data_IF_998477932336
#
_entry.id   IF_998477932336
#
_cell.length_a   1.000
_cell.length_b   1.000
_cell.length_c   1.000
_cell.angle_alpha   90.00
_cell.angle_beta   90.00
_cell.angle_gamma   90.00
#
_symmetry.space_group_name_H-M   'P 1'
#
loop_
_entity.id
_entity.type
_entity.pdbx_description
1 polymer ?
#
# COMPACT_ATOMS: atom_id res chain seq x y z
N UNK A 1 2.00 11.75 11.98
CA UNK A 1 3.23 11.26 12.73
C UNK A 1 4.53 10.08 12.82
N UNK A 2 5.71 10.12 12.64
CA UNK A 2 6.09 9.14 12.57
C UNK A 2 7.05 8.44 14.27
N UNK A 3 6.45 7.59 14.40
CA UNK A 3 6.55 6.66 15.94
C UNK A 3 7.95 6.50 15.32
N UNK A 4 8.46 6.70 17.20
CA UNK A 4 10.31 6.01 17.15
C UNK A 4 9.81 4.50 18.04
N UNK A 5 11.12 3.76 17.84
CA UNK A 5 10.39 2.23 18.53
C UNK A 5 9.76 2.08 19.91
N UNK A 6 9.94 3.39 20.72
CA UNK A 6 10.07 3.55 22.38
C UNK A 6 8.33 3.71 21.97
N UNK A 7 8.13 4.69 21.30
CA UNK A 7 6.55 5.31 20.94
C UNK A 7 5.29 4.08 20.83
N UNK A 8 5.87 3.06 19.71
CA UNK A 8 5.30 2.19 19.36
C UNK A 8 5.11 0.95 20.44
N UNK A 9 6.38 0.76 20.97
CA UNK A 9 6.11 -0.31 22.71
C UNK A 9 5.19 0.30 23.29
N UNK A 10 5.48 1.66 23.97
CA UNK A 10 4.13 2.19 24.40
C UNK A 10 2.87 2.11 23.99
N UNK A 11 2.47 2.45 22.86
CA UNK A 11 1.47 2.15 21.98
C UNK A 11 0.59 1.29 21.87
N UNK A 12 1.50 0.01 22.16
CA UNK A 12 0.67 -1.44 21.81
C UNK A 12 0.39 -1.65 23.25
N UNK A 13 1.36 -1.44 24.49
CA UNK A 13 0.50 -1.96 25.46
C UNK A 13 -0.35 -0.70 26.42
N UNK A 14 -0.22 0.11 25.55
CA UNK A 14 -1.53 1.61 26.07
C UNK A 14 -2.82 1.25 25.41
N UNK A 15 -2.96 0.80 24.15
CA UNK A 15 -3.59 0.59 23.05
C UNK A 15 -4.51 -0.79 22.62
N UNK A 16 -3.93 -2.00 24.15
CA UNK A 16 -4.50 -2.95 23.76
C UNK A 16 -4.78 -3.77 23.18
N UNK A 17 -2.92 -3.87 22.37
CA UNK A 17 -2.72 -4.05 20.69
C UNK A 17 -2.55 -6.07 21.39
N UNK A 18 -3.22 -6.93 20.50
CA UNK A 18 -2.82 -8.63 20.70
C UNK A 18 -2.20 -8.85 19.07
N UNK A 19 -2.44 -8.61 17.98
CA UNK A 19 -1.85 -8.68 16.93
C UNK A 19 -0.77 -7.83 16.49
N UNK A 20 0.59 -7.93 16.00
CA UNK A 20 1.15 -7.04 15.08
C UNK A 20 1.87 -7.76 13.69
N UNK A 21 0.97 -7.14 12.97
CA UNK A 21 1.42 -7.44 11.27
C UNK A 21 2.69 -6.84 10.67
N UNK A 22 3.74 -8.20 10.52
CA UNK A 22 4.89 -7.39 9.99
C UNK A 22 4.77 -7.92 8.40
N UNK A 23 4.37 -6.30 7.44
CA UNK A 23 3.76 -6.28 6.27
C UNK A 23 4.97 -6.07 5.55
N UNK A 24 5.33 -6.81 4.51
CA UNK A 24 6.05 -6.87 2.83
C UNK A 24 5.41 -6.78 1.65
N UNK A 25 6.05 -6.51 0.49
CA UNK A 25 5.89 -7.10 -0.56
C UNK A 25 6.37 -8.08 -1.18
N UNK A 26 6.11 -8.91 -1.94
CA UNK A 26 6.80 -9.65 -3.32
C UNK A 26 7.15 -8.90 -4.65
N UNK A 27 8.20 -9.44 -4.89
CA UNK A 27 8.95 -8.81 -6.42
C UNK A 27 7.35 -8.53 -7.10
N UNK A 28 6.31 -8.79 -7.48
CA UNK A 28 5.43 -8.55 -7.75
C UNK A 28 3.85 -7.41 -7.30
N UNK A 29 4.65 -6.51 -6.10
CA UNK A 29 4.02 -5.91 -5.60
C UNK A 29 3.32 -6.23 -4.46
N UNK A 30 2.72 -7.10 -4.40
CA UNK A 30 1.77 -8.40 -3.75
C UNK A 30 1.85 -7.96 -2.20
N UNK A 31 1.40 -7.22 -1.70
CA UNK A 31 1.62 -7.24 0.01
C UNK A 31 1.22 -8.77 0.94
N UNK A 32 2.19 -8.94 1.19
CA UNK A 32 1.96 -10.13 2.55
C UNK A 32 2.59 -9.56 4.16
N UNK A 33 2.10 -10.66 4.92
CA UNK A 33 2.48 -10.17 6.04
C UNK A 33 2.43 -11.65 7.46
N UNK A 34 3.31 -11.67 8.29
CA UNK A 34 3.23 -13.00 9.21
C UNK A 34 3.08 -11.53 10.64
N UNK A 35 1.67 -12.62 11.30
CA UNK A 35 1.56 -11.84 12.49
C UNK A 35 2.63 -12.35 14.33
N UNK A 36 3.03 -11.39 14.23
CA UNK A 36 3.77 -11.61 15.87
C UNK A 36 2.91 -11.20 17.24
N UNK A 37 3.24 -12.06 19.03
CA UNK A 37 2.36 -11.22 19.77
C UNK A 37 3.11 -10.10 20.09
N UNK A 38 2.61 -8.91 20.64
CA UNK A 38 3.31 -8.20 21.26
C UNK A 38 5.04 -8.58 22.45
N UNK A 39 4.41 -9.47 22.60
CA UNK A 39 5.69 -9.60 23.68
C UNK A 39 6.81 -10.03 22.72
N UNK A 40 6.84 -10.20 21.43
CA UNK A 40 8.03 -10.70 20.27
C UNK A 40 8.37 -9.00 19.90
N UNK A 41 7.94 -7.82 20.35
CA UNK A 41 8.31 -7.02 19.24
C UNK A 41 9.39 -6.28 19.93
N UNK A 42 10.14 -6.12 21.01
CA UNK A 42 11.08 -5.76 21.64
C UNK A 42 12.02 -6.74 21.15
N UNK A 43 12.09 -8.25 20.45
CA UNK A 43 12.78 -9.10 19.48
C UNK A 43 12.91 -8.31 17.67
N UNK A 44 11.68 -8.83 17.34
CA UNK A 44 11.59 -7.89 16.16
C UNK A 44 12.32 -6.54 15.89
N UNK A 45 11.91 -5.87 17.16
CA UNK A 45 12.70 -4.48 16.67
C UNK A 45 14.76 -4.61 16.66
N UNK A 46 15.05 -5.67 17.78
CA UNK A 46 16.54 -5.68 17.78
C UNK A 46 17.41 -6.24 16.95
N UNK A 47 16.08 -7.68 16.69
CA UNK A 47 16.90 -8.65 15.73
C UNK A 47 16.42 -9.08 14.72
N UNK A 48 15.47 -8.54 14.44
CA UNK A 48 14.11 -9.00 13.18
C UNK A 48 13.16 -10.41 13.75
N UNK A 49 12.18 -10.82 12.53
CA UNK A 49 11.51 -11.80 12.44
C UNK A 49 12.22 -12.78 11.62
N UNK A 50 12.36 -14.23 11.34
CA UNK A 50 12.75 -15.09 10.85
C UNK A 50 11.50 -15.54 9.90
N UNK A 51 11.61 -15.75 9.08
CA UNK A 51 10.68 -16.17 8.06
C UNK A 51 11.04 -17.30 6.77
N UNK A 52 11.02 -18.19 6.45
CA UNK A 52 10.73 -18.97 5.42
C UNK A 52 10.53 -18.51 3.90
N UNK A 53 11.25 -17.94 3.45
CA UNK A 53 10.89 -16.91 2.01
C UNK A 53 10.79 -17.86 0.67
N UNK A 54 11.06 -19.26 0.92
CA UNK A 54 11.24 -20.27 -0.13
C UNK A 54 10.07 -20.56 -1.06
N UNK A 55 8.80 -20.05 -0.27
CA UNK A 55 7.41 -20.52 -1.07
C UNK A 55 7.43 -19.15 -1.42
N UNK A 56 7.62 -18.16 -1.36
CA UNK A 56 7.71 -17.02 -2.12
C UNK A 56 8.42 -16.57 -3.05
N UNK A 57 7.48 -16.20 -4.47
CA UNK A 57 8.18 -16.70 -5.76
C UNK A 57 9.30 -15.25 -5.78
N UNK A 58 10.58 -15.51 -6.00
CA UNK A 58 11.44 -14.25 -6.20
C UNK A 58 12.33 -14.44 -5.18
N UNK A 59 11.74 -14.89 -4.05
CA UNK A 59 12.73 -14.74 -2.80
C UNK A 59 13.87 -15.25 -2.35
N UNK A 60 13.78 -16.71 -2.80
CA UNK A 60 14.92 -17.85 -2.65
C UNK A 60 14.50 -18.85 -2.94
N UNK A 61 15.23 -19.99 -2.94
CA UNK A 61 15.14 -21.46 -2.70
C UNK A 61 14.94 -22.31 -1.75
N UNK A 62 14.91 -23.44 -1.43
CA UNK A 62 15.37 -24.12 -0.81
C UNK A 62 16.02 -24.21 0.45
N UNK A 63 17.24 -24.38 -0.27
CA UNK A 63 18.69 -23.65 0.03
C UNK A 63 18.95 -22.63 0.78
N UNK A 64 18.39 -21.44 0.71
CA UNK A 64 18.41 -20.15 0.79
C UNK A 64 17.44 -19.38 1.29
N UNK A 65 16.25 -20.26 2.54
CA UNK A 65 15.40 -19.69 2.28
C UNK A 65 14.80 -19.05 3.78
N UNK A 66 15.88 -18.46 4.63
CA UNK A 66 15.78 -17.66 5.77
C UNK A 66 15.83 -16.15 5.69
N UNK A 67 15.23 -15.45 5.63
CA UNK A 67 15.26 -13.87 5.07
C UNK A 67 14.87 -13.37 6.97
N UNK A 68 15.03 -12.27 7.07
CA UNK A 68 14.64 -11.39 8.21
C UNK A 68 13.35 -9.95 7.88
N UNK A 69 12.58 -10.35 8.85
CA UNK A 69 11.62 -8.70 9.03
C UNK A 69 12.19 -8.04 9.78
N UNK A 70 12.56 -6.97 9.40
CA UNK A 70 12.56 -5.35 10.37
C UNK A 70 11.25 -4.86 10.30
N UNK A 71 10.42 -4.50 11.35
CA UNK A 71 9.80 -3.41 10.88
C UNK A 71 10.45 -1.93 11.66
N UNK A 72 9.65 -1.33 10.34
CA UNK A 72 9.31 0.35 10.81
C UNK A 72 8.52 1.01 11.23
N UNK A 73 9.10 1.25 12.33
CA UNK A 73 8.10 1.98 13.32
C UNK A 73 7.56 2.88 13.08
N UNK A 74 8.10 4.01 12.45
CA UNK A 74 7.52 5.14 11.51
C UNK A 74 5.89 4.97 10.53
N UNK A 75 5.89 3.38 10.54
CA UNK A 75 4.94 2.86 9.47
C UNK A 75 3.31 2.58 10.29
N UNK A 76 3.78 2.46 11.55
CA UNK A 76 2.64 1.72 12.47
C UNK A 76 1.25 2.51 12.04
N UNK A 77 0.43 1.63 12.18
CA UNK A 77 -0.67 1.87 11.81
C UNK A 77 -1.75 1.17 12.30
N UNK A 78 -3.02 1.26 12.51
CA UNK A 78 -4.22 0.47 13.13
C UNK A 78 -5.24 0.10 11.73
N UNK A 79 -5.57 -1.17 11.89
CA UNK A 79 -6.16 -1.97 11.00
C UNK A 79 -7.80 -1.76 11.55
N UNK A 80 -8.53 -0.32 11.26
CA UNK A 80 -9.80 -0.38 11.75
C UNK A 80 -10.71 -0.87 11.20
N UNK A 81 -10.66 -2.40 10.70
CA UNK A 81 -12.02 -3.08 10.09
C UNK A 81 -11.13 -4.16 11.66
N UNK A 82 -10.78 -4.17 12.21
CA UNK A 82 -10.49 -5.53 13.41
C UNK A 82 -10.88 -4.99 14.63
N UNK A 83 -11.54 -5.33 15.47
CA UNK A 83 -12.29 -5.10 16.57
C UNK A 83 -11.26 -3.82 17.60
N UNK A 84 -12.24 -3.40 18.10
CA UNK A 84 -11.33 -2.30 19.11
C UNK A 84 -10.70 -2.94 20.54
N UNK A 85 -11.10 -3.29 20.94
CA UNK A 85 -10.93 -5.13 21.90
C UNK A 85 -9.63 -5.73 21.39
N UNK A 86 -8.75 -6.29 21.32
CA UNK A 86 -7.44 -6.53 21.18
C UNK A 86 -7.35 -6.33 19.76
N UNK A 87 -7.10 -4.93 19.42
CA UNK A 87 -6.44 -4.09 18.17
C UNK A 87 -5.45 -4.85 17.75
N UNK A 88 -5.38 -4.92 16.60
CA UNK A 88 -4.45 -5.23 15.46
C UNK A 88 -3.74 -4.23 14.90
N UNK A 89 -2.46 -4.27 14.74
CA UNK A 89 -2.03 -2.90 14.05
C UNK A 89 -1.26 -3.62 12.66
N UNK A 90 -0.21 -2.60 12.12
CA UNK A 90 0.75 -3.55 11.04
C UNK A 90 1.64 -2.11 11.25
N UNK A 91 2.99 -2.70 10.58
CA UNK A 91 3.93 -2.05 9.80
C UNK A 91 4.72 -2.88 9.16
N UNK A 92 4.98 -1.72 8.13
CA UNK A 92 6.20 -2.72 6.98
C UNK A 92 7.11 -2.94 7.27
N UNK A 93 7.88 -3.47 6.81
CA UNK A 93 9.32 -4.29 7.17
C UNK A 93 10.53 -3.72 6.13
N UNK A 94 11.57 -3.66 6.25
CA UNK A 94 12.38 -3.82 5.42
C UNK A 94 12.62 -5.74 5.81
N UNK A 95 13.64 -6.10 4.81
CA UNK A 95 13.91 -7.61 4.09
C UNK A 95 15.48 -7.61 4.15
N UNK A 96 16.27 -8.10 5.26
CA UNK A 96 17.71 -8.43 4.74
C UNK A 96 18.14 -10.01 5.35
N UNK A 97 19.12 -10.86 5.08
CA UNK A 97 19.37 -12.19 4.92
C UNK A 97 19.93 -12.28 7.19
N UNK A 98 20.14 -13.32 7.27
CA UNK A 98 20.48 -13.46 8.91
C UNK A 98 21.69 -13.11 8.88
N UNK A 99 22.54 -12.47 8.19
CA UNK A 99 24.01 -11.72 8.58
C UNK A 99 23.73 -10.26 8.20
N UNK A 100 22.54 -9.81 8.22
CA UNK A 100 21.99 -8.51 8.26
C UNK A 100 22.47 -7.62 7.17
N UNK A 101 23.13 -8.25 5.61
CA UNK A 101 22.87 -8.13 4.45
C UNK A 101 21.57 -7.77 4.02
N UNK A 102 21.53 -6.26 3.43
CA UNK A 102 19.70 -6.42 2.58
C UNK A 102 19.67 -6.87 1.68
N UNK A 103 18.15 -7.43 1.82
CA UNK A 103 17.82 -8.31 0.56
C UNK A 103 17.63 -7.55 -0.80
N UNK A 104 18.45 -8.39 -1.86
CA UNK A 104 18.04 -7.84 -3.02
C UNK A 104 17.26 -7.28 -3.86
N UNK A 105 15.74 -8.05 -3.50
CA UNK A 105 14.35 -8.24 -3.91
C UNK A 105 13.56 -7.39 -3.02
N UNK A 106 13.97 -7.10 -1.80
CA UNK A 106 13.17 -6.17 -0.99
C UNK A 106 12.31 -5.12 -1.77
N UNK A 107 11.78 -4.69 -2.37
CA UNK A 107 11.31 -3.68 -3.35
C UNK A 107 11.40 -2.55 -2.63
N UNK A 108 10.99 -2.65 -1.03
CA UNK A 108 11.09 -1.48 -0.50
C UNK A 108 12.33 -0.74 0.05
N UNK A 109 13.31 -1.52 0.19
CA UNK A 109 14.92 -1.19 0.69
C UNK A 109 15.32 -0.69 -0.61
N UNK A 110 14.67 -1.20 -2.23
CA UNK A 110 15.32 -0.70 -3.57
C UNK A 110 14.74 0.80 -3.57
N UNK A 111 13.73 0.94 -2.90
CA UNK A 111 12.99 2.39 -3.35
C UNK A 111 13.46 2.93 -2.38
N UNK A 112 14.37 2.84 -1.09
CA UNK A 112 14.98 3.68 -0.59
C UNK A 112 16.72 4.05 -0.55
N UNK A 113 16.95 2.90 -0.93
CA UNK A 113 18.32 3.50 -2.00
C UNK A 113 18.05 4.50 -2.89
N UNK A 114 17.09 4.29 -3.97
CA UNK A 114 16.65 5.30 -4.86
C UNK A 114 16.84 6.78 -4.51
N UNK A 115 15.98 6.79 -3.34
CA UNK A 115 15.70 7.98 -2.55
C UNK A 115 17.37 8.48 -1.83
N UNK A 116 17.80 7.51 -1.64
CA UNK A 116 18.79 8.38 -0.69
C UNK A 116 19.81 8.85 -2.02
N UNK A 117 20.12 8.15 -3.28
CA UNK A 117 21.04 8.26 -4.53
C UNK A 117 20.44 9.86 -4.85
N UNK A 118 19.25 10.32 -4.78
CA UNK A 118 18.67 11.20 -5.37
C UNK A 118 18.78 12.54 -4.42
N UNK A 119 18.70 12.05 -2.71
CA UNK A 119 19.51 13.12 -1.72
C UNK A 119 20.48 13.34 -2.01
N UNK A 120 21.73 12.66 -2.60
CA UNK A 120 22.94 12.53 -2.86
C UNK A 120 23.21 13.54 -3.98
N UNK A 121 22.59 13.80 -4.56
CA UNK A 121 22.42 15.17 -5.69
C UNK A 121 21.58 16.24 -5.38
N UNK A 122 21.10 16.47 -4.03
CA UNK A 122 20.28 17.46 -3.23
C UNK A 122 18.82 17.33 -3.79
N UNK A 123 18.34 16.19 -4.56
CA UNK A 123 16.76 16.34 -4.88
C UNK A 123 16.19 15.49 -4.19
N UNK A 124 14.64 15.85 -3.63
CA UNK A 124 13.98 15.20 -2.95
C UNK A 124 12.23 15.23 -3.92
N UNK A 125 12.24 14.16 -3.41
CA UNK A 125 10.40 13.73 -4.81
C UNK A 125 9.36 13.50 -4.24
N UNK A 126 8.59 13.88 -4.27
CA UNK A 126 7.02 13.50 -3.99
C UNK A 126 6.10 13.57 -4.64
N UNK A 127 5.37 11.94 -4.46
CA UNK A 127 4.66 11.53 -5.89
C UNK A 127 3.15 11.90 -4.51
N UNK A 128 2.30 11.96 -5.78
CA UNK A 128 0.92 11.31 -5.39
C UNK A 128 0.29 10.62 -6.45
N UNK A 129 -0.28 9.46 -5.93
CA UNK A 129 -0.70 8.53 -6.78
C UNK A 129 -1.92 8.65 -6.73
N UNK A 130 -2.38 8.20 -8.21
CA UNK A 130 -4.04 7.96 -8.12
C UNK A 130 -4.27 6.44 -8.98
N UNK A 131 -5.26 5.56 -7.91
CA UNK A 131 -5.74 4.25 -8.37
C UNK A 131 -6.85 4.24 -8.50
N UNK A 132 -7.52 4.01 -9.82
CA UNK A 132 -8.75 3.56 -9.86
C UNK A 132 -9.17 1.86 -9.89
N UNK A 133 -9.70 1.55 -9.39
CA UNK A 133 -10.66 0.01 -9.24
C UNK A 133 -11.82 0.12 -9.43
N UNK A 134 -12.29 -1.67 -10.50
CA UNK A 134 -13.39 -1.50 -10.57
C UNK A 134 -13.78 -2.38 -9.70
N UNK A 135 -15.64 -2.59 -9.25
CA UNK A 135 -16.10 -3.51 -8.18
C UNK A 135 -16.97 -3.98 -9.13
N UNK A 136 -16.89 -4.92 -8.71
CA UNK A 136 -17.50 -6.58 -9.45
C UNK A 136 -18.60 -7.51 -8.35
N UNK A 137 -19.59 -7.46 -8.80
CA UNK A 137 -20.54 -8.46 -7.88
C UNK A 137 -20.12 -9.43 -8.32
N UNK A 138 -20.00 -10.44 -6.68
CA UNK A 138 -19.64 -12.49 -6.28
C UNK A 138 -20.24 -12.90 -6.73
N UNK A 139 -20.67 -14.24 -6.81
CA UNK A 139 -21.40 -15.14 -6.99
C UNK A 139 -22.05 -15.59 -5.86
N UNK A 140 -23.37 -16.72 -6.13
CA UNK A 140 -23.27 -17.33 -4.20
C UNK A 140 -22.63 -18.00 -3.81
N UNK A 141 -21.72 -18.50 -4.39
CA UNK A 141 -20.21 -19.21 -3.71
C UNK A 141 -19.21 -18.08 -3.21
N UNK A 142 -19.14 -16.95 -3.52
CA UNK A 142 -18.70 -15.58 -3.32
C UNK A 142 -17.45 -15.61 -4.38
N UNK A 143 -17.29 -15.99 -5.45
CA UNK A 143 -16.31 -15.95 -6.48
C UNK A 143 -16.41 -14.72 -7.41
N UNK A 144 -15.17 -13.82 -7.80
CA UNK A 144 -15.67 -12.65 -8.98
C UNK A 144 -16.53 -12.83 -9.81
N UNK A 145 -17.21 -12.40 -10.70
CA UNK A 145 -17.89 -12.32 -11.76
C UNK A 145 -17.25 -11.18 -12.56
N UNK A 146 -17.55 -11.43 -13.86
CA UNK A 146 -17.65 -9.94 -14.75
C UNK A 146 -18.69 -9.17 -14.78
N UNK A 147 -19.69 -9.15 -13.77
CA UNK A 147 -20.81 -8.28 -13.49
C UNK A 147 -20.62 -6.95 -13.09
N UNK A 148 -20.60 -5.75 -13.17
CA UNK A 148 -19.98 -4.66 -12.39
C UNK A 148 -21.39 -4.24 -12.03
N UNK A 149 -20.43 -3.61 -10.24
CA UNK A 149 -21.95 -3.13 -9.39
C UNK A 149 -22.60 -2.53 -9.65
N UNK A 150 -22.46 -1.70 -10.71
CA UNK A 150 -23.74 -0.67 -11.41
C UNK A 150 -23.33 -0.46 -12.73
N UNK A 151 -23.82 0.57 -13.36
CA UNK A 151 -23.61 1.34 -15.04
C UNK A 151 -23.10 1.95 -14.89
N UNK A 152 -23.26 3.38 -13.76
CA UNK A 152 -23.20 4.51 -13.77
C UNK A 152 -21.96 4.74 -14.65
N UNK A 153 -21.77 6.00 -14.98
CA UNK A 153 -20.64 6.76 -16.04
C UNK A 153 -20.03 7.82 -14.91
N UNK A 154 -18.96 8.90 -15.82
CA UNK A 154 -18.12 9.40 -15.37
C UNK A 154 -18.89 10.76 -14.11
N UNK A 155 -18.51 10.95 -13.09
CA UNK A 155 -19.08 11.77 -11.83
C UNK A 155 -20.20 11.83 -11.77
N UNK A 156 -21.04 10.47 -12.47
CA UNK A 156 -22.45 10.08 -11.95
C UNK A 156 -22.69 10.25 -10.10
N UNK A 157 -24.02 10.24 -9.72
CA UNK A 157 -24.22 10.31 -8.24
C UNK A 157 -25.53 9.06 -7.93
N UNK A 158 -26.17 8.81 -6.92
CA UNK A 158 -26.62 7.53 -6.50
C UNK A 158 -28.08 8.69 -7.52
N UNK A 159 -29.02 7.65 -7.37
CA UNK A 159 -29.27 5.88 -7.36
C UNK A 159 -28.41 5.11 -8.28
N UNK A 160 -27.50 5.70 -9.45
CA UNK A 160 -27.21 5.48 -10.60
C UNK A 160 -25.85 4.87 -9.92
N UNK A 161 -25.11 5.88 -9.24
CA UNK A 161 -24.39 5.09 -8.82
C UNK A 161 -23.94 4.61 -7.70
N UNK A 162 -23.67 3.16 -7.46
CA UNK A 162 -24.08 2.69 -6.00
C UNK A 162 -23.02 2.26 -5.66
N UNK A 163 -21.75 2.83 -5.85
CA UNK A 163 -20.42 2.90 -4.86
C UNK A 163 -20.19 3.88 -4.42
N UNK A 164 -20.88 5.13 -4.04
CA UNK A 164 -20.54 6.49 -3.29
C UNK A 164 -20.16 6.03 -1.59
N UNK A 165 -21.03 4.52 -1.49
CA UNK A 165 -21.51 4.82 0.30
C UNK A 165 -19.63 3.49 0.53
N UNK A 166 -19.81 3.04 -0.75
CA UNK A 166 -17.80 2.18 -0.29
C UNK A 166 -17.34 3.10 -0.50
N UNK A 167 -17.28 3.86 -1.26
CA UNK A 167 -16.06 4.49 -1.37
C UNK A 167 -15.94 5.71 -0.20
N UNK A 168 -17.25 6.00 0.92
CA UNK A 168 -17.42 6.61 1.56
C UNK A 168 -16.40 6.08 3.14
N UNK A 169 -16.84 4.99 2.67
CA UNK A 169 -16.39 4.08 3.67
C UNK A 169 -14.84 3.65 3.60
N UNK A 170 -14.51 3.71 2.71
CA UNK A 170 -12.90 3.64 2.05
C UNK A 170 -12.21 4.63 2.52
N UNK A 171 -12.45 6.44 2.49
CA UNK A 171 -11.96 7.52 2.83
C UNK A 171 -11.79 7.41 4.21
N UNK A 172 -13.02 6.90 4.95
CA UNK A 172 -13.04 7.10 6.66
C UNK A 172 -12.33 6.37 7.15
N UNK A 173 -11.96 4.97 6.10
CA UNK A 173 -11.03 3.70 7.09
C UNK A 173 -9.62 4.42 6.35
N UNK A 174 -9.03 5.53 5.47
CA UNK A 174 -7.98 5.84 4.86
C UNK A 174 -7.28 6.61 5.47
N UNK A 175 -8.14 7.55 6.23
CA UNK A 175 -8.12 9.03 7.60
C UNK A 175 -7.72 8.33 8.87
N UNK A 176 -8.24 7.21 9.44
CA UNK A 176 -7.88 6.29 10.21
C UNK A 176 -6.67 5.59 10.09
N UNK A 177 -6.32 5.44 8.93
CA UNK A 177 -5.25 5.20 9.18
C UNK A 177 -3.45 6.39 8.80
N UNK A 178 -4.11 7.20 8.57
CA UNK A 178 -3.27 8.86 8.26
C UNK A 178 -3.31 9.09 7.14
N UNK A 179 -4.01 8.43 6.19
CA UNK A 179 -4.08 9.09 4.82
C UNK A 179 -5.02 9.73 4.18
N UNK A 180 -4.80 10.91 3.81
CA UNK A 180 -5.91 11.72 3.51
C UNK A 180 -6.40 11.71 1.84
N UNK A 181 -7.96 11.40 1.99
CA UNK A 181 -8.10 11.42 0.16
C UNK A 181 -8.05 13.07 0.27
N UNK A 182 -8.51 13.22 -1.11
CA UNK A 182 -8.61 14.57 -1.39
C UNK A 182 -10.31 14.67 -2.50
N UNK A 183 -10.61 13.64 -3.64
CA UNK A 183 -11.56 13.27 -4.27
C UNK A 183 -11.76 11.95 -3.96
N UNK A 184 -13.01 11.70 -4.28
CA UNK A 184 -13.59 10.46 -4.61
C UNK A 184 -14.83 10.36 -5.58
N UNK A 185 -14.78 9.73 -6.85
CA UNK A 185 -16.23 9.92 -7.62
C UNK A 185 -16.39 8.59 -8.53
N UNK A 186 -17.10 8.57 -9.13
CA UNK A 186 -17.63 7.16 -10.37
C UNK A 186 -16.63 7.26 -11.41
N UNK A 187 -15.92 6.72 -12.04
CA UNK A 187 -14.96 6.51 -13.08
C UNK A 187 -16.09 6.31 -14.46
N UNK A 188 -15.42 6.33 -15.74
CA UNK A 188 -15.91 6.34 -16.80
C UNK A 188 -16.69 4.82 -16.89
N UNK A 189 -15.68 3.69 -16.55
CA UNK A 189 -16.36 2.49 -16.84
C UNK A 189 -17.53 1.84 -15.88
N UNK A 190 -18.22 1.31 -16.61
CA UNK A 190 -19.58 0.23 -15.30
C UNK A 190 -18.86 -0.35 -13.96
N UNK A 191 -19.28 0.31 -12.89
CA UNK A 191 -18.47 0.02 -11.71
C UNK A 191 -17.44 0.45 -11.08
N UNK A 192 -16.40 1.11 -12.08
CA UNK A 192 -15.48 2.07 -11.63
C UNK A 192 -15.44 3.57 -11.24
N UNK A 193 -14.29 3.13 -9.94
CA UNK A 193 -14.21 4.17 -9.04
C UNK A 193 -12.57 4.52 -9.00
N UNK A 194 -12.77 5.98 -8.62
CA UNK A 194 -11.39 6.62 -8.41
C UNK A 194 -11.52 7.18 -6.94
N UNK A 195 -10.34 7.03 -5.88
CA UNK A 195 -10.08 7.54 -4.86
C UNK A 195 -8.61 8.57 -4.59
N UNK A 196 -8.48 9.68 -4.47
CA UNK A 196 -7.23 10.52 -4.82
C UNK A 196 -6.75 10.67 -2.99
N UNK A 197 -5.71 10.98 -2.82
CA UNK A 197 -5.12 10.91 -1.69
C UNK A 197 -3.97 12.11 -1.79
N UNK A 198 -3.36 12.50 -0.70
CA UNK A 198 -2.94 13.70 -0.86
C UNK A 198 -1.22 12.53 -0.71
N UNK A 199 -0.55 14.03 -1.91
CA UNK A 199 1.33 13.20 -2.21
C UNK A 199 1.75 13.46 -0.74
N UNK A 200 2.98 12.86 -0.95
CA UNK A 200 3.91 12.72 -0.52
C UNK A 200 5.03 12.77 -0.56
N UNK A 201 6.06 12.18 0.57
CA UNK A 201 7.86 11.58 0.01
C UNK A 201 7.49 10.00 -0.50
N UNK A 202 8.16 9.95 -1.00
CA UNK A 202 8.25 8.77 -2.28
C UNK A 202 8.16 7.07 -1.35
N UNK A 203 8.94 7.19 -0.05
CA UNK A 203 8.57 5.84 0.84
C UNK A 203 7.16 6.32 0.79
N UNK A 204 6.69 7.16 1.61
CA UNK A 204 5.09 7.29 2.17
C UNK A 204 4.60 7.36 0.86
N UNK A 205 4.19 7.32 -0.05
CA UNK A 205 3.60 7.30 -1.14
C UNK A 205 3.56 6.05 -1.43
N UNK A 206 4.45 5.05 -1.56
CA UNK A 206 4.71 3.67 -1.87
C UNK A 206 3.76 3.02 -0.78
N UNK A 207 4.07 3.15 0.43
CA UNK A 207 3.62 2.45 1.60
C UNK A 207 2.35 2.92 1.64
N UNK A 208 1.56 4.04 1.55
CA UNK A 208 0.01 4.45 1.12
C UNK A 208 -0.43 3.74 0.03
N UNK A 209 -0.20 3.46 -0.86
CA UNK A 209 -0.39 2.89 -2.14
C UNK A 209 -1.03 1.21 -1.75
N UNK A 210 0.11 1.09 -1.29
CA UNK A 210 0.08 -0.73 -0.34
C UNK A 210 -1.50 -0.57 0.45
N UNK A 211 -1.06 0.43 1.28
CA UNK A 211 -2.30 0.59 2.16
C UNK A 211 -3.81 0.48 1.28
N UNK A 212 -3.97 1.86 0.75
CA UNK A 212 -5.07 1.60 -0.32
C UNK A 212 -5.62 0.73 -0.83
N UNK A 213 -4.63 -0.24 -1.56
CA UNK A 213 -5.19 -1.25 -1.96
C UNK A 213 -5.75 -2.08 -1.20
N UNK A 214 -5.05 -2.64 0.11
CA UNK A 214 -5.71 -3.30 1.00
C UNK A 214 -7.02 -2.36 1.47
N UNK A 215 -7.16 -1.97 1.90
CA UNK A 215 -8.39 -0.80 2.31
C UNK A 215 -9.84 -1.33 1.26
N UNK A 216 -9.01 -0.78 0.01
CA UNK A 216 -10.26 -0.99 -1.22
C UNK A 216 -11.14 -2.22 -1.03
N UNK A 217 -10.02 -3.23 -0.70
CA UNK A 217 -9.91 -4.55 -1.17
C UNK A 217 -11.14 -5.31 0.03
N UNK A 218 -10.48 -4.84 1.18
CA UNK A 218 -11.45 -5.44 2.73
C UNK A 218 -12.82 -4.92 2.51
N UNK A 219 -12.81 -3.49 2.03
CA UNK A 219 -14.29 -2.17 2.04
C UNK A 219 -14.97 -3.22 1.49
N UNK A 220 -14.37 -3.63 0.14
CA UNK A 220 -15.44 -4.35 -1.16
C UNK A 220 -16.23 -5.41 -0.50
N UNK A 221 -14.88 -6.21 -0.33
CA UNK A 221 -15.19 -7.71 0.66
C UNK A 221 -16.45 -7.72 1.74
N UNK A 222 -16.22 -6.79 2.89
CA UNK A 222 -17.05 -7.00 3.86
C UNK A 222 -18.49 -6.50 3.34
N UNK A 223 -18.40 -5.78 2.26
CA UNK A 223 -19.37 -5.44 1.33
C UNK A 223 -20.35 -6.20 -0.05
N UNK A 224 -19.86 -7.59 0.24
CA UNK A 224 -20.03 -8.57 -0.78
C UNK A 224 -19.38 -8.11 -2.37
N UNK A 225 -18.47 -7.84 -2.32
CA UNK A 225 -18.04 -7.09 -3.75
C UNK A 225 -16.40 -7.50 -3.97
N UNK A 226 -15.84 -7.70 -5.01
CA UNK A 226 -15.04 -7.92 -5.89
C UNK A 226 -14.45 -6.94 -6.09
N UNK A 227 -12.81 -5.59 -5.70
CA UNK A 227 -12.58 -4.97 -5.91
C UNK A 227 -11.12 -5.22 -7.12
N UNK A 228 -10.68 -4.93 -8.32
CA UNK A 228 -10.17 -5.57 -9.20
C UNK A 228 -9.36 -4.40 -9.66
N UNK A 229 -7.76 -3.99 -9.08
CA UNK A 229 -6.77 -3.08 -9.81
C UNK A 229 -6.05 -3.67 -11.27
N UNK A 230 -6.61 -4.79 -12.13
CA UNK A 230 -6.06 -4.80 -13.34
C UNK A 230 -6.28 -3.85 -14.11
N UNK A 231 -5.21 -3.83 -14.91
CA UNK A 231 -5.10 -2.88 -16.10
C UNK A 231 -6.52 -2.70 -17.04
N UNK A 232 -6.72 -3.68 -17.53
CA UNK A 232 -8.01 -3.83 -18.40
C UNK A 232 -8.84 -5.09 -18.01
N UNK A 233 -9.90 -5.19 -16.84
CA UNK A 233 -10.60 -5.80 -15.97
C UNK A 233 -11.90 -5.89 -17.32
N UNK A 234 -12.25 -5.17 -17.97
CA UNK A 234 -13.39 -5.42 -19.07
C UNK A 234 -12.98 -5.41 -20.37
N UNK A 235 -13.07 -5.74 -21.27
CA UNK A 235 -12.13 -5.96 -22.75
C UNK A 235 -12.54 -4.36 -23.88
N UNK A 236 -14.03 -3.90 -23.54
CA UNK A 236 -14.37 -3.12 -24.17
C UNK A 236 -14.85 -1.98 -22.87
N UNK A 237 -15.00 -1.48 -21.79
CA UNK A 237 -14.47 -0.68 -21.42
C UNK A 237 -13.45 0.00 -21.03
N UNK A 238 -13.57 1.28 -19.96
CA UNK A 238 -12.56 2.03 -19.61
C UNK A 238 -11.26 0.96 -18.92
N UNK A 239 -10.05 1.19 -19.18
CA UNK A 239 -8.97 0.16 -18.18
C UNK A 239 -8.77 0.82 -16.53
N UNK A 240 -8.08 0.40 -16.18
CA UNK A 240 -7.75 1.14 -14.37
C UNK A 240 -7.11 1.98 -15.22
N UNK A 241 -6.71 3.22 -14.39
CA UNK A 241 -5.45 4.04 -14.59
C UNK A 241 -4.57 3.81 -13.06
N UNK A 242 -3.34 4.10 -13.01
CA UNK A 242 -2.75 4.00 -12.09
C UNK A 242 -1.70 5.36 -12.44
N UNK A 243 -1.83 6.47 -12.25
CA UNK A 243 -1.08 7.43 -12.78
C UNK A 243 -0.25 7.71 -11.21
N UNK A 244 0.62 8.50 -11.79
CA UNK A 244 2.13 9.03 -10.67
C UNK A 244 2.14 10.39 -10.67
N UNK A 245 1.22 11.36 -10.12
CA UNK A 245 2.30 12.54 -10.27
C UNK A 245 3.74 12.81 -9.36
N UNK A 246 4.47 13.43 -10.03
CA UNK A 246 5.80 13.45 -9.35
C UNK A 246 6.42 15.26 -9.13
N UNK A 247 6.59 15.27 -7.90
CA UNK A 247 6.98 16.97 -7.61
C UNK A 247 8.56 16.67 -7.27
N UNK A 248 9.36 17.44 -7.86
CA UNK A 248 10.60 17.43 -7.16
C UNK A 248 10.93 18.55 -6.72
N UNK A 249 11.79 18.93 -5.69
CA UNK A 249 12.50 19.70 -4.69
C UNK A 249 13.89 19.79 -4.69
N UNK A 250 14.60 21.00 -4.70
CA UNK A 250 15.95 20.64 -4.28
C UNK A 250 16.71 21.94 -3.56
N UNK A 251 16.83 21.87 -2.47
CA UNK A 251 17.38 22.84 -1.54
C UNK A 251 19.26 23.80 -2.50
N UNK A 252 19.67 23.68 -3.23
CA UNK A 252 20.44 24.37 -3.81
C UNK A 252 20.39 24.75 -5.54
N UNK A 253 18.57 24.59 -5.53
CA UNK A 253 18.31 25.38 -6.60
C UNK A 253 17.03 24.91 -7.38
N UNK A 254 16.69 25.53 -8.69
CA UNK A 254 15.56 24.83 -9.65
C UNK A 254 16.02 23.55 -10.29
N UNK A 255 14.87 22.79 -9.76
CA UNK A 255 15.17 21.47 -10.50
C UNK A 255 14.70 21.24 -11.98
N UNK A 256 15.61 20.84 -12.75
CA UNK A 256 15.10 20.71 -14.25
C UNK A 256 14.15 19.71 -14.33
N UNK A 257 12.47 20.19 -14.73
CA UNK A 257 11.90 18.87 -14.83
C UNK A 257 12.15 18.10 -16.22
N UNK A 258 12.38 18.97 -17.35
CA UNK A 258 13.22 18.42 -18.47
C UNK A 258 14.07 17.21 -18.02
N UNK A 259 14.92 17.10 -17.40
CA UNK A 259 16.35 16.24 -16.96
C UNK A 259 15.38 15.11 -16.44
N UNK A 260 14.35 15.46 -15.42
CA UNK A 260 13.53 13.89 -14.59
C UNK A 260 12.87 13.56 -15.98
N UNK A 261 12.06 14.69 -16.75
CA UNK A 261 11.08 13.61 -17.72
C UNK A 261 12.23 12.38 -18.50
N UNK A 262 13.39 12.88 -19.14
CA UNK A 262 14.49 12.05 -20.04
C UNK A 262 15.00 11.02 -19.26
N UNK A 263 15.51 11.28 -17.71
CA UNK A 263 15.60 10.26 -17.44
C UNK A 263 14.44 9.04 -16.82
N UNK A 264 13.06 9.39 -16.04
CA UNK A 264 12.28 8.56 -16.66
C UNK A 264 12.03 7.91 -18.19
N UNK A 265 11.88 8.62 -19.39
CA UNK A 265 11.74 8.25 -20.98
C UNK A 265 12.78 6.84 -20.94
N UNK A 266 13.95 7.49 -20.58
CA UNK A 266 14.89 6.48 -20.75
C UNK A 266 14.92 5.35 -20.30
N UNK A 267 14.21 4.81 -18.97
CA UNK A 267 14.46 4.09 -17.89
C UNK A 267 13.19 3.07 -18.50
N UNK A 268 11.73 3.61 -19.00
CA UNK A 268 10.46 2.89 -19.54
C UNK A 268 10.83 1.95 -19.87
N UNK A 269 10.25 0.50 -19.87
CA UNK A 269 10.32 -0.53 -21.21
C UNK A 269 9.66 0.34 -22.19
#
# INVERSE_FOLDING_TARGET
MKYTKEEVMQYVKEEDVKFIRLAFCDIYGKQKNISIMPSELPRAFKDGIAFDASAIRGFGDETHSDLMLHPDPSTLSVLPWRPEHGRVVRMFCTITYPDGRIFECDTRSILIRAIDDAKKCGIAFDFGPELEFYLFKLDELGNKTDTPYDVAGYMDIAPEDRGENIRREICLMLEQMGIRPESSHHEEGPGQNEIDFRYSDALTAADNSQTFETVVKTVSGRNGLWADFTPKPLKDKAGNGFHINISANSEKGEVSLSHIIAGVMKFIP
#
